data_IF_803570946803
#
_entry.id   IF_803570946803
#
_cell.length_a   1.000
_cell.length_b   1.000
_cell.length_c   1.000
_cell.angle_alpha   90.00
_cell.angle_beta   90.00
_cell.angle_gamma   90.00
#
_symmetry.space_group_name_H-M   'P 1'
#
loop_
_entity.id
_entity.type
_entity.pdbx_description
1 polymer ?
#
# COMPACT_ATOMS: atom_id res chain seq x y z
N UNK A 1 -45.58 -6.77 -59.77
CA UNK A 1 -46.13 -5.73 -58.66
C UNK A 1 -45.17 -5.49 -57.62
N UNK A 2 -44.30 -4.07 -57.94
CA UNK A 2 -43.23 -3.09 -57.04
C UNK A 2 -43.09 -2.04 -57.93
N UNK A 3 -44.01 -0.61 -57.50
CA UNK A 3 -43.95 -0.13 -58.25
C UNK A 3 -42.72 1.23 -57.89
N UNK A 4 -42.42 1.94 -58.86
CA UNK A 4 -41.43 2.93 -59.33
C UNK A 4 -42.02 3.80 -58.83
N UNK A 5 -41.00 4.57 -57.83
CA UNK A 5 -41.68 5.96 -57.03
C UNK A 5 -40.50 6.77 -57.51
N UNK A 6 -40.25 7.64 -58.48
CA UNK A 6 -40.26 8.75 -59.12
C UNK A 6 -40.00 10.28 -58.01
N UNK A 7 -38.66 10.09 -57.51
CA UNK A 7 -38.33 11.05 -56.21
C UNK A 7 -36.93 11.71 -55.83
N UNK A 8 -37.00 13.22 -56.82
CA UNK A 8 -36.17 13.89 -56.62
C UNK A 8 -35.60 14.01 -55.28
N UNK A 9 -33.89 13.47 -55.33
CA UNK A 9 -32.84 13.60 -54.28
C UNK A 9 -32.66 15.07 -53.88
N UNK A 10 -33.30 15.59 -52.71
CA UNK A 10 -33.05 16.98 -52.27
C UNK A 10 -31.69 16.58 -51.71
N UNK A 11 -30.64 16.66 -51.74
CA UNK A 11 -29.00 17.23 -50.67
C UNK A 11 -29.52 18.52 -50.46
N UNK A 12 -30.41 18.13 -48.69
CA UNK A 12 -30.01 19.19 -47.78
C UNK A 12 -29.31 19.08 -47.18
N UNK A 13 -28.02 19.97 -47.96
CA UNK A 13 -26.98 20.58 -46.72
C UNK A 13 -27.24 21.30 -45.29
N UNK A 14 -27.82 20.69 -44.70
CA UNK A 14 -27.78 20.85 -43.60
C UNK A 14 -26.41 21.34 -42.89
N UNK A 15 -26.16 23.02 -43.03
CA UNK A 15 -25.37 23.49 -42.63
C UNK A 15 -25.75 23.34 -41.10
N UNK A 16 -24.68 22.31 -40.24
CA UNK A 16 -24.71 22.77 -39.15
C UNK A 16 -23.83 23.65 -38.76
N UNK A 17 -24.58 24.99 -38.26
CA UNK A 17 -24.24 26.15 -37.69
C UNK A 17 -23.89 25.11 -36.15
N UNK A 18 -22.98 24.42 -35.82
CA UNK A 18 -22.13 24.23 -34.93
C UNK A 18 -22.27 26.29 -34.17
N UNK A 19 -22.99 26.15 -33.10
CA UNK A 19 -23.47 27.21 -31.87
C UNK A 19 -22.05 26.93 -31.47
N UNK A 20 -21.06 27.50 -31.26
CA UNK A 20 -20.19 27.26 -30.44
C UNK A 20 -20.43 28.19 -29.12
N UNK A 21 -20.75 27.28 -28.76
CA UNK A 21 -21.44 28.05 -26.97
C UNK A 21 -20.12 28.01 -26.18
N UNK A 22 -20.04 29.39 -26.31
CA UNK A 22 -18.75 30.24 -25.30
C UNK A 22 -18.59 29.35 -24.41
N UNK A 23 -17.95 28.01 -23.57
CA UNK A 23 -17.88 27.68 -22.15
C UNK A 23 -17.21 28.40 -21.41
N UNK A 24 -18.00 30.29 -21.36
CA UNK A 24 -17.72 30.78 -20.17
C UNK A 24 -18.27 30.00 -18.70
N UNK A 25 -17.21 30.01 -18.07
CA UNK A 25 -17.64 29.21 -16.69
C UNK A 25 -18.86 30.53 -16.18
N UNK A 26 -20.00 29.85 -16.11
CA UNK A 26 -21.08 30.60 -15.21
C UNK A 26 -20.43 30.78 -14.00
N UNK A 27 -21.41 31.89 -13.38
CA UNK A 27 -20.88 32.64 -11.90
C UNK A 27 -21.38 31.36 -10.97
N UNK A 28 -22.29 30.27 -11.51
CA UNK A 28 -23.08 29.43 -11.21
C UNK A 28 -22.26 28.08 -10.57
N UNK A 29 -21.16 27.96 -11.96
CA UNK A 29 -20.44 26.88 -12.11
C UNK A 29 -18.93 27.07 -11.11
N UNK A 30 -18.84 28.68 -10.69
CA UNK A 30 -18.07 29.28 -9.70
C UNK A 30 -18.14 28.67 -8.45
N UNK A 31 -19.26 29.37 -8.28
CA UNK A 31 -20.18 29.20 -7.12
C UNK A 31 -20.33 27.09 -6.59
N UNK A 32 -20.69 26.29 -7.44
CA UNK A 32 -20.73 25.05 -7.03
C UNK A 32 -19.41 24.34 -6.76
N UNK A 33 -18.33 24.85 -7.62
CA UNK A 33 -16.59 24.47 -7.53
C UNK A 33 -16.61 25.12 -5.78
N UNK A 34 -16.91 26.32 -5.57
CA UNK A 34 -17.12 27.02 -4.40
C UNK A 34 -17.59 26.08 -3.23
N UNK A 35 -18.73 25.93 -3.08
CA UNK A 35 -19.08 24.71 -2.14
C UNK A 35 -18.80 23.82 -2.22
N UNK A 36 -17.73 22.82 -3.05
CA UNK A 36 -17.50 21.51 -2.84
C UNK A 36 -16.06 21.93 -2.41
N UNK A 37 -14.88 22.74 -2.65
CA UNK A 37 -13.95 23.16 -1.84
C UNK A 37 -14.33 23.28 -0.39
N UNK A 38 -15.35 24.21 0.12
CA UNK A 38 -15.67 24.27 1.30
C UNK A 38 -16.26 22.86 2.28
N UNK A 39 -16.62 22.03 1.23
CA UNK A 39 -17.25 20.61 1.94
C UNK A 39 -16.14 19.97 2.00
N UNK A 40 -15.23 19.70 1.16
CA UNK A 40 -13.78 18.84 1.30
C UNK A 40 -12.96 19.67 2.73
N UNK A 41 -12.68 20.98 2.53
CA UNK A 41 -12.31 21.53 3.63
C UNK A 41 -12.76 21.28 4.98
N UNK A 42 -13.72 20.89 5.67
CA UNK A 42 -14.45 20.64 6.36
C UNK A 42 -14.07 19.35 6.61
N UNK A 43 -14.44 18.17 5.45
CA UNK A 43 -13.87 16.63 5.59
C UNK A 43 -12.57 16.83 6.25
N UNK A 44 -11.77 17.46 5.62
CA UNK A 44 -10.21 17.23 5.80
C UNK A 44 -9.76 17.99 7.53
N UNK A 45 -10.17 18.99 7.67
CA UNK A 45 -10.49 19.77 8.70
C UNK A 45 -10.54 18.51 10.18
N UNK A 46 -11.74 17.69 9.81
CA UNK A 46 -12.45 16.87 10.78
C UNK A 46 -11.58 15.24 10.76
N UNK A 47 -11.20 14.94 9.06
CA UNK A 47 -10.03 13.91 9.07
C UNK A 47 -8.56 14.27 9.88
N UNK A 48 -8.45 15.28 10.18
CA UNK A 48 -7.06 16.01 10.51
C UNK A 48 -7.21 15.52 12.39
N UNK A 49 -7.83 15.98 12.74
CA UNK A 49 -8.57 15.83 14.21
C UNK A 49 -8.97 14.34 14.50
N UNK A 50 -9.62 13.61 13.77
CA UNK A 50 -9.43 11.68 13.91
C UNK A 50 -8.28 11.35 13.53
N UNK A 51 -7.69 11.64 12.37
CA UNK A 51 -6.20 11.14 13.07
C UNK A 51 -5.31 11.40 13.71
N UNK A 52 -5.10 12.41 14.38
CA UNK A 52 -4.48 12.93 15.17
C UNK A 52 -4.43 12.47 16.51
N UNK A 53 -6.23 12.20 16.98
CA UNK A 53 -6.58 11.01 18.20
C UNK A 53 -6.33 9.83 17.89
N UNK A 54 -6.59 9.27 16.70
CA UNK A 54 -5.60 8.13 16.29
C UNK A 54 -4.29 7.75 16.64
N UNK A 55 -3.57 8.18 16.52
CA UNK A 55 -2.01 8.49 16.20
C UNK A 55 -1.80 8.55 17.58
N UNK A 56 -2.19 9.60 18.42
CA UNK A 56 -1.82 9.44 19.77
C UNK A 56 -2.39 8.10 20.72
N UNK A 57 -3.42 7.77 20.10
CA UNK A 57 -4.08 6.22 20.68
C UNK A 57 -2.56 5.19 20.32
N UNK A 58 -2.35 5.50 19.09
CA UNK A 58 -1.53 4.39 18.75
C UNK A 58 -0.42 4.57 19.72
N UNK A 59 0.61 5.61 19.57
CA UNK A 59 1.82 6.25 20.15
C UNK A 59 1.49 5.55 21.51
N UNK A 60 0.45 5.03 22.55
CA UNK A 60 0.10 5.14 23.85
C UNK A 60 0.16 3.08 23.67
N UNK A 61 -0.77 2.76 23.00
CA UNK A 61 -0.42 1.46 22.93
C UNK A 61 0.68 1.07 22.25
N UNK A 62 1.91 1.55 21.75
CA UNK A 62 3.11 0.95 20.83
C UNK A 62 4.20 1.50 22.21
N UNK A 63 4.01 2.20 22.94
CA UNK A 63 4.98 2.84 24.07
C UNK A 63 4.56 1.34 25.28
N UNK A 64 3.57 0.69 25.67
CA UNK A 64 4.05 -0.56 26.32
C UNK A 64 4.19 -1.71 25.10
N UNK A 65 4.21 -1.50 24.03
CA UNK A 65 4.21 -2.95 23.08
C UNK A 65 5.83 -2.91 22.92
N UNK A 66 6.66 -1.84 22.79
CA UNK A 66 7.46 -1.38 22.59
C UNK A 66 8.95 -2.44 23.75
N UNK A 67 8.63 -1.79 25.15
CA UNK A 67 9.63 -2.99 26.44
C UNK A 67 9.23 -4.21 26.00
N UNK A 68 8.33 -5.06 25.38
CA UNK A 68 8.19 -6.15 25.15
C UNK A 68 9.37 -6.77 23.90
N UNK A 69 9.07 -5.99 22.61
CA UNK A 69 9.90 -6.08 21.57
C UNK A 69 11.70 -5.84 21.94
N UNK A 70 11.53 -5.24 22.62
CA UNK A 70 13.15 -4.87 23.44
C UNK A 70 13.89 -6.06 23.94
N UNK A 71 13.13 -6.41 24.67
CA UNK A 71 13.57 -7.97 26.04
C UNK A 71 13.29 -9.07 25.00
N UNK A 72 12.09 -8.96 24.59
CA UNK A 72 12.70 -10.19 23.39
C UNK A 72 13.92 -10.14 22.34
N UNK A 73 14.27 -9.28 21.66
CA UNK A 73 15.69 -9.02 20.70
C UNK A 73 16.95 -9.11 21.74
N UNK A 74 16.62 -8.76 23.08
CA UNK A 74 18.29 -8.90 23.66
C UNK A 74 18.05 -10.24 24.45
N UNK A 75 17.35 -11.31 24.03
CA UNK A 75 17.14 -12.76 24.66
C UNK A 75 17.67 -13.39 23.96
N UNK A 76 17.28 -13.09 22.06
CA UNK A 76 17.29 -13.84 20.95
C UNK A 76 19.42 -13.40 20.99
N UNK A 77 19.06 -12.03 20.89
CA UNK A 77 20.98 -11.70 20.84
C UNK A 77 21.92 -12.61 21.38
N UNK A 78 21.11 -12.33 22.93
CA UNK A 78 22.21 -13.36 23.89
C UNK A 78 22.09 -14.73 23.45
N UNK A 79 21.11 -15.57 23.15
CA UNK A 79 21.13 -16.52 22.77
C UNK A 79 22.14 -16.88 21.34
N UNK A 80 23.42 -17.30 21.86
CA UNK A 80 24.30 -17.48 20.18
C UNK A 80 23.95 -18.44 19.31
N UNK A 81 22.70 -17.66 18.15
CA UNK A 81 22.06 -18.92 17.15
C UNK A 81 23.72 -19.60 16.52
N UNK A 82 23.95 -20.78 16.95
CA UNK A 82 24.80 -22.10 16.71
C UNK A 82 23.78 -22.20 15.33
N UNK A 83 23.83 -21.36 14.51
CA UNK A 83 23.04 -22.11 13.05
C UNK A 83 24.11 -22.10 12.51
N UNK A 84 24.30 -23.84 12.31
CA UNK A 84 25.16 -24.45 10.98
C UNK A 84 25.48 -23.79 10.18
N UNK A 85 26.28 -23.67 9.58
CA UNK A 85 26.88 -23.00 8.55
C UNK A 85 25.91 -23.76 7.17
N UNK A 86 24.65 -23.19 6.90
CA UNK A 86 24.52 -23.54 5.92
C UNK A 86 24.86 -23.32 4.60
N UNK A 87 24.82 -24.35 3.51
CA UNK A 87 25.11 -24.30 2.39
C UNK A 87 25.04 -23.16 1.63
N UNK A 88 25.90 -22.27 0.64
CA UNK A 88 25.91 -21.19 0.07
C UNK A 88 24.46 -21.39 -0.62
N UNK A 89 23.90 -22.57 -1.09
CA UNK A 89 22.68 -21.80 -1.97
C UNK A 89 21.37 -21.67 -0.76
N UNK A 90 21.27 -21.89 0.41
CA UNK A 90 20.45 -21.70 1.72
C UNK A 90 20.59 -19.94 1.96
N UNK A 91 22.15 -19.31 1.58
CA UNK A 91 22.36 -18.15 2.02
C UNK A 91 21.89 -17.13 1.12
N UNK A 92 21.42 -17.44 -0.01
CA UNK A 92 20.75 -17.48 -1.19
C UNK A 92 18.85 -16.80 -1.54
N UNK A 93 18.37 -17.54 -0.08
CA UNK A 93 17.24 -17.09 -0.35
C UNK A 93 16.82 -16.31 0.87
N UNK A 94 15.59 -14.92 0.63
CA UNK A 94 15.31 -13.99 1.75
C UNK A 94 14.44 -13.61 1.11
N UNK A 95 13.25 -13.64 2.81
CA UNK A 95 12.40 -13.02 2.70
C UNK A 95 12.03 -11.50 2.96
N UNK A 96 10.86 -11.02 1.97
CA UNK A 96 10.91 -9.60 2.26
C UNK A 96 9.83 -8.96 2.91
N UNK A 97 9.48 -8.88 3.80
CA UNK A 97 8.34 -8.25 4.81
C UNK A 97 8.03 -6.96 4.35
N UNK A 98 7.04 -6.74 3.59
CA UNK A 98 6.69 -5.52 3.05
C UNK A 98 5.08 -5.45 4.76
N UNK A 99 5.35 -4.01 5.68
CA UNK A 99 4.48 -3.54 6.09
C UNK A 99 3.59 -2.22 6.31
N UNK A 100 2.46 -2.42 5.26
CA UNK A 100 1.52 -1.24 4.88
C UNK A 100 0.00 -0.97 5.47
N UNK A 101 -0.33 0.03 5.19
CA UNK A 101 -1.84 -0.27 5.37
C UNK A 101 -2.88 -0.55 4.23
N UNK A 102 -4.19 -0.83 4.57
CA UNK A 102 -5.11 -0.21 3.73
C UNK A 102 -5.88 0.47 2.97
N UNK A 103 -5.46 1.66 4.21
CA UNK A 103 -6.60 2.95 3.81
C UNK A 103 -5.16 3.85 2.85
N UNK A 104 -5.83 4.60 2.19
CA UNK A 104 -5.28 5.76 1.10
C UNK A 104 -5.13 6.93 1.89
N UNK A 105 -4.87 8.04 1.11
CA UNK A 105 -5.01 9.50 1.70
C UNK A 105 -3.52 9.62 2.92
N UNK A 106 -2.61 9.00 2.91
CA UNK A 106 -1.35 8.85 3.95
C UNK A 106 0.20 9.49 3.20
N UNK A 107 -0.15 10.39 2.03
CA UNK A 107 0.73 10.87 1.75
C UNK A 107 1.63 10.07 0.48
N UNK A 108 2.93 10.05 1.12
CA UNK A 108 4.14 8.77 0.33
C UNK A 108 4.38 8.55 1.03
N UNK A 109 4.13 7.39 2.52
CA UNK A 109 4.35 6.07 3.34
C UNK A 109 4.59 5.55 2.31
N UNK A 110 3.14 4.95 1.51
CA UNK A 110 3.36 3.32 0.92
C UNK A 110 4.26 3.58 -0.43
N UNK A 111 4.08 4.86 -1.34
CA UNK A 111 5.22 4.67 -2.31
C UNK A 111 6.78 4.96 -1.65
N UNK A 112 7.06 5.35 -0.78
CA UNK A 112 8.63 5.17 0.04
C UNK A 112 9.25 3.55 0.31
N UNK A 113 8.04 2.73 0.99
CA UNK A 113 7.92 1.94 1.17
C UNK A 113 8.48 0.35 0.06
N UNK A 114 7.56 1.06 -1.14
CA UNK A 114 7.30 0.19 -2.39
C UNK A 114 8.66 0.56 -3.13
N UNK A 115 9.67 1.94 -3.03
CA UNK A 115 10.39 2.04 -3.40
C UNK A 115 11.76 1.99 -2.92
N UNK A 116 11.98 1.46 -1.62
CA UNK A 116 13.05 0.65 -0.85
C UNK A 116 12.79 -0.52 -0.94
N UNK A 117 11.57 -1.56 -1.42
CA UNK A 117 11.34 -2.55 -1.89
C UNK A 117 11.87 -2.68 -2.77
N UNK A 118 11.82 -2.09 -4.03
CA UNK A 118 12.03 -1.81 -5.37
C UNK A 118 13.94 -1.90 -5.37
N UNK A 119 14.00 -1.19 -4.61
CA UNK A 119 15.99 -0.81 -4.50
C UNK A 119 16.64 -2.53 -4.21
N UNK A 120 16.09 -2.70 -2.98
CA UNK A 120 16.25 -3.80 -2.61
C UNK A 120 16.45 -5.29 -3.43
N UNK A 121 15.62 -5.23 -3.97
CA UNK A 121 15.27 -6.47 -4.98
C UNK A 121 16.18 -6.08 -6.40
N UNK A 122 16.50 -5.02 -6.63
CA UNK A 122 17.57 -4.41 -7.88
C UNK A 122 18.73 -5.31 -7.65
N UNK A 123 19.14 -4.98 -6.30
CA UNK A 123 20.66 -5.48 -5.57
C UNK A 123 20.29 -6.43 -4.83
N UNK A 124 19.65 -7.16 -5.55
CA UNK A 124 19.52 -9.07 -5.16
C UNK A 124 20.24 -9.79 -5.32
N UNK A 125 20.87 -9.26 -6.84
CA UNK A 125 21.78 -10.47 -7.56
C UNK A 125 20.82 -11.85 -7.74
N UNK A 126 21.61 -12.64 -7.41
CA UNK A 126 21.26 -14.15 -8.05
C UNK A 126 20.56 -14.35 -6.37
N UNK A 127 19.89 -13.65 -5.26
CA UNK A 127 19.43 -14.45 -4.41
C UNK A 127 17.75 -13.85 -4.88
N UNK A 128 16.94 -15.54 -4.34
CA UNK A 128 15.85 -15.64 -4.72
C UNK A 128 15.12 -15.18 -3.69
N UNK A 129 14.62 -13.71 -3.96
CA UNK A 129 13.97 -13.13 -2.88
C UNK A 129 12.66 -13.27 -2.76
N UNK A 130 11.65 -13.77 -1.97
CA UNK A 130 10.17 -13.66 -1.86
C UNK A 130 9.44 -12.47 -1.17
N UNK A 131 8.27 -11.83 -1.40
CA UNK A 131 7.40 -11.01 -0.62
C UNK A 131 6.33 -11.48 0.31
N UNK A 132 6.55 -11.07 0.82
CA UNK A 132 5.12 -11.14 2.43
C UNK A 132 4.66 -9.80 2.36
N UNK A 133 3.54 -9.36 2.36
CA UNK A 133 2.60 -8.30 2.01
C UNK A 133 1.99 -8.19 3.34
N UNK A 134 1.84 -7.09 4.54
CA UNK A 134 1.22 -6.91 5.04
C UNK A 134 0.37 -5.79 4.70
N UNK A 135 -0.79 -5.64 4.31
CA UNK A 135 -1.51 -4.89 3.64
C UNK A 135 -1.68 -4.44 2.16
N UNK A 136 -2.79 -3.98 1.68
CA UNK A 136 -3.22 -4.27 0.47
C UNK A 136 -2.15 -3.38 -0.03
N UNK A 137 -1.66 -1.60 -0.25
CA UNK A 137 -0.68 -0.99 -1.07
C UNK A 137 0.34 -1.02 -1.28
N UNK A 138 1.24 -1.79 -0.56
CA UNK A 138 2.35 -2.19 -1.07
C UNK A 138 2.04 -3.30 -2.26
N UNK A 139 1.22 -4.33 -1.96
CA UNK A 139 0.79 -5.47 -2.38
C UNK A 139 0.39 -5.28 -3.93
N UNK A 140 -0.30 -3.81 -4.24
CA UNK A 140 -0.70 -3.23 -5.36
C UNK A 140 0.31 -2.79 -6.11
N UNK A 141 1.22 -2.08 -5.76
CA UNK A 141 2.42 -1.14 -6.16
C UNK A 141 3.39 -2.30 -6.89
N UNK A 142 3.52 -3.08 -5.72
CA UNK A 142 4.50 -4.25 -6.65
C UNK A 142 4.06 -5.75 -7.42
N UNK A 143 2.99 -5.97 -6.90
CA UNK A 143 2.33 -7.04 -8.00
C UNK A 143 2.28 -6.53 -9.30
N UNK A 144 2.15 -5.56 -10.04
CA UNK A 144 2.65 -5.40 -11.17
C UNK A 144 3.70 -5.62 -11.67
N UNK A 145 4.86 -5.71 -10.98
CA UNK A 145 6.11 -5.50 -11.62
C UNK A 145 6.80 -7.23 -11.32
N UNK A 146 6.35 -7.77 -9.80
CA UNK A 146 7.24 -8.56 -9.25
C UNK A 146 6.37 -9.87 -8.68
N UNK A 147 4.92 -9.81 -9.34
CA UNK A 147 3.76 -10.72 -8.79
C UNK A 147 3.84 -11.95 -8.79
N UNK A 148 5.21 -12.80 -9.50
CA UNK A 148 5.32 -14.40 -9.18
C UNK A 148 6.12 -14.60 -7.87
N UNK A 149 6.66 -13.45 -7.48
CA UNK A 149 7.91 -13.60 -6.18
C UNK A 149 6.95 -13.12 -5.13
N UNK A 150 5.33 -13.36 -4.85
CA UNK A 150 4.52 -13.19 -3.74
C UNK A 150 4.56 -14.50 -3.18
N UNK A 151 4.70 -14.44 -2.18
CA UNK A 151 4.12 -15.93 -1.39
C UNK A 151 2.35 -15.45 -0.68
N UNK A 152 2.63 -14.69 0.10
CA UNK A 152 1.35 -13.90 0.88
C UNK A 152 0.85 -12.33 0.87
N UNK A 153 -0.10 -12.18 0.93
CA UNK A 153 -0.60 -10.93 1.15
C UNK A 153 -2.04 -10.74 2.17
N UNK A 154 -1.53 -10.62 3.63
CA UNK A 154 -2.51 -10.40 4.54
C UNK A 154 -3.19 -8.74 4.24
N UNK A 155 -4.69 -9.34 4.47
CA UNK A 155 -5.27 -8.06 4.17
C UNK A 155 -5.67 -7.47 5.60
N UNK A 156 -6.94 -6.33 5.65
CA UNK A 156 -7.75 -5.76 6.57
C UNK A 156 -6.56 -5.38 7.93
N UNK A 157 -5.31 -5.37 7.98
CA UNK A 157 -4.27 -4.65 8.66
C UNK A 157 -4.25 -3.14 8.67
N UNK A 158 -5.08 -2.44 9.54
CA UNK A 158 -5.37 -1.26 9.68
C UNK A 158 -6.68 -0.67 9.97
N UNK A 159 -7.72 -1.21 10.27
CA UNK A 159 -9.00 -0.84 10.80
C UNK A 159 -9.11 -0.94 12.20
N UNK A 160 -8.63 -1.80 12.68
CA UNK A 160 -8.65 -2.08 14.22
C UNK A 160 -7.12 -1.73 14.85
N UNK A 161 -7.05 -1.35 15.84
CA UNK A 161 -5.48 -1.21 16.61
C UNK A 161 -4.89 -2.87 16.25
N UNK A 162 -3.59 -2.92 15.97
CA UNK A 162 -2.97 -4.50 15.55
C UNK A 162 -2.85 -4.95 16.72
N UNK A 163 -3.50 -6.38 17.19
CA UNK A 163 -3.09 -6.97 18.62
C UNK A 163 -2.23 -8.10 18.24
N UNK A 164 -1.64 -8.69 19.55
CA UNK A 164 -0.72 -9.94 19.55
C UNK A 164 -1.24 -11.16 18.44
N UNK A 165 -2.70 -11.13 19.09
CA UNK A 165 -3.43 -12.35 18.17
C UNK A 165 -3.11 -12.45 16.42
N UNK A 166 -3.49 -11.04 16.07
CA UNK A 166 -3.12 -10.56 14.29
C UNK A 166 -1.72 -10.28 14.14
N UNK A 167 -1.03 -10.83 14.80
CA UNK A 167 0.50 -11.00 14.61
C UNK A 167 0.55 -12.10 14.68
N UNK A 168 -0.04 -12.70 15.38
CA UNK A 168 0.71 -14.84 15.93
C UNK A 168 -0.27 -15.65 14.50
N UNK A 169 -1.04 -14.92 13.90
CA UNK A 169 -2.08 -15.38 13.18
C UNK A 169 -1.37 -14.95 11.69
N UNK A 170 -0.74 -13.58 11.40
CA UNK A 170 0.79 -13.54 10.45
C UNK A 170 1.67 -14.38 10.40
N UNK A 171 2.25 -14.42 11.61
CA UNK A 171 3.44 -15.29 11.59
C UNK A 171 3.50 -16.48 11.48
N UNK A 172 2.31 -17.05 11.77
CA UNK A 172 1.66 -18.67 11.61
C UNK A 172 1.57 -19.07 9.69
N UNK A 173 0.79 -18.32 9.30
CA UNK A 173 1.13 -17.95 7.57
C UNK A 173 1.81 -18.10 7.00
N UNK A 174 2.57 -17.60 7.57
CA UNK A 174 4.09 -17.47 7.03
C UNK A 174 5.54 -18.83 7.23
N UNK A 175 4.94 -19.19 8.46
CA UNK A 175 5.82 -20.47 8.53
C UNK A 175 5.23 -21.31 7.79
N UNK A 176 3.65 -21.54 7.69
CA UNK A 176 2.73 -22.62 6.91
C UNK A 176 3.38 -22.71 5.07
N UNK A 177 3.41 -21.36 4.55
CA UNK A 177 3.82 -21.06 3.60
C UNK A 177 4.80 -21.90 2.56
N UNK A 178 5.94 -22.91 4.15
CA UNK A 178 6.80 -23.43 3.35
C UNK A 178 8.26 -23.15 3.43
N UNK A 179 8.46 -22.10 2.32
CA UNK A 179 9.29 -20.89 1.87
C UNK A 179 10.42 -21.62 3.75
N UNK A 180 11.22 -22.24 3.59
CA UNK A 180 12.51 -22.07 4.33
C UNK A 180 13.34 -20.92 4.12
N UNK A 181 13.23 -20.50 5.53
CA UNK A 181 14.57 -19.06 5.36
C UNK A 181 15.22 -20.04 6.29
N UNK A 182 16.52 -20.01 6.10
CA UNK A 182 17.52 -20.58 6.86
C UNK A 182 17.74 -19.49 7.47
N UNK A 183 18.18 -20.45 9.14
CA UNK A 183 18.22 -19.11 10.04
C UNK A 183 18.98 -18.34 9.89
N UNK A 184 20.15 -18.62 9.11
CA UNK A 184 21.80 -17.32 9.02
C UNK A 184 20.84 -16.06 8.27
N UNK A 185 19.33 -16.10 7.65
CA UNK A 185 18.64 -14.99 6.76
C UNK A 185 17.59 -14.38 7.86
N UNK A 186 17.60 -13.61 8.33
CA UNK A 186 16.97 -13.19 9.03
C UNK A 186 16.10 -12.24 7.82
N UNK A 187 14.48 -12.52 8.24
CA UNK A 187 13.42 -11.89 7.35
C UNK A 187 13.57 -10.36 7.46
N UNK A 188 13.85 -9.47 6.00
CA UNK A 188 14.06 -8.14 6.28
C UNK A 188 12.43 -7.36 5.86
N UNK A 189 12.59 -7.05 7.54
CA UNK A 189 11.30 -6.02 8.03
C UNK A 189 11.38 -4.74 7.26
N UNK A 190 10.78 -4.52 6.05
CA UNK A 190 10.65 -2.60 5.99
C UNK A 190 9.23 -2.45 6.72
N UNK A 191 9.24 -1.37 7.30
CA UNK A 191 8.09 -0.57 8.47
C UNK A 191 9.22 0.34 8.04
N UNK A 192 8.18 1.47 7.83
CA UNK A 192 8.72 3.00 8.50
C UNK A 192 8.78 3.32 9.38
N UNK A 193 9.85 3.83 10.00
CA UNK A 193 10.02 3.82 11.66
C UNK A 193 9.40 5.56 12.10
N UNK A 194 8.63 6.08 12.43
CA UNK A 194 8.18 7.10 13.27
C UNK A 194 9.45 7.63 13.83
N UNK A 195 9.97 8.43 13.08
CA UNK A 195 11.14 9.37 13.24
C UNK A 195 9.70 10.83 13.46
N UNK A 196 9.97 11.62 14.99
CA UNK A 196 9.26 12.57 15.17
C UNK A 196 8.44 13.49 14.69
N UNK A 197 7.13 13.43 14.10
CA UNK A 197 6.64 14.38 13.25
C UNK A 197 6.38 15.29 13.72
N UNK A 198 7.16 16.34 13.97
CA UNK A 198 6.27 17.94 14.19
C UNK A 198 5.66 18.28 13.14
N UNK A 199 4.40 18.30 13.75
CA UNK A 199 3.15 18.80 12.58
C UNK A 199 3.35 20.34 12.54
#
# INVERSE_FOLDING_TARGET
MFRLCSGSVKLVVTSAVGEQQRGFATLKDVSLRLKSIRNIQKITKSMKMVAAAKYAKAERDLKCARAYGVGAKAFFDNIDPKVDEGTKEEKQKQLLVLVTSDRGLCGSVHSSIAKEAKLIMQNAGQKDIRIVCVGDKAGNALQRIYGKKFLLTGNDFGRTPPTLADASIAAKAIIDSGFDFPGTSQPLWIRRRFATIRF
#
